data_IF_085901231347
#
_entry.id   IF_085901231347
#
_cell.length_a   1.000
_cell.length_b   1.000
_cell.length_c   1.000
_cell.angle_alpha   90.00
_cell.angle_beta   90.00
_cell.angle_gamma   90.00
#
_symmetry.space_group_name_H-M   'P 1'
#
loop_
_entity.id
_entity.type
_entity.pdbx_description
1 polymer ?
#
# COMPACT_ATOMS: atom_id res chain seq x y z
N UNK A 1 28.47 12.95 8.57
CA UNK A 1 27.67 14.06 8.59
C UNK A 1 28.25 14.30 7.01
N UNK A 2 27.45 13.92 6.02
CA UNK A 2 26.12 13.91 5.92
C UNK A 2 26.33 13.01 4.52
N UNK A 3 25.34 12.19 4.77
CA UNK A 3 24.66 11.29 3.90
C UNK A 3 23.51 12.37 2.75
N UNK A 4 24.10 12.65 1.46
CA UNK A 4 23.75 13.30 0.32
C UNK A 4 22.27 12.56 -0.14
N UNK A 5 21.09 12.87 -0.01
CA UNK A 5 20.00 12.23 -0.52
C UNK A 5 19.77 12.93 -1.78
N UNK A 6 20.48 12.32 -2.73
CA UNK A 6 19.71 12.49 -3.79
C UNK A 6 18.68 12.39 -4.24
N UNK A 7 17.65 13.02 -4.03
CA UNK A 7 16.26 13.04 -4.18
C UNK A 7 16.02 13.16 -6.12
N UNK A 8 15.96 12.09 -6.64
CA UNK A 8 15.80 11.60 -7.61
C UNK A 8 14.10 12.45 -8.25
N UNK A 9 14.31 13.49 -8.15
CA UNK A 9 12.77 14.29 -8.74
C UNK A 9 13.20 14.47 -10.63
N UNK A 10 12.24 14.02 -11.46
CA UNK A 10 12.12 14.12 -12.89
C UNK A 10 12.71 15.36 -13.16
N UNK A 11 13.84 16.03 -13.29
CA UNK A 11 14.17 17.66 -13.90
C UNK A 11 13.29 17.85 -14.46
N UNK A 12 12.36 17.07 -15.56
CA UNK A 12 11.16 17.92 -16.67
C UNK A 12 10.06 18.34 -15.61
N UNK A 13 9.71 17.42 -14.82
CA UNK A 13 8.21 17.27 -13.68
C UNK A 13 8.12 17.86 -12.51
N UNK A 14 9.52 17.71 -11.86
CA UNK A 14 9.83 18.02 -10.26
C UNK A 14 9.25 16.78 -9.81
N UNK A 15 8.80 15.75 -10.08
CA UNK A 15 8.20 14.87 -9.51
C UNK A 15 6.66 14.96 -9.77
N UNK A 16 6.47 15.97 -9.94
CA UNK A 16 4.45 16.05 -9.79
C UNK A 16 4.11 15.37 -10.87
N UNK A 17 4.36 14.48 -12.20
CA UNK A 17 4.03 13.51 -13.25
C UNK A 17 3.29 14.39 -14.04
N UNK A 18 3.06 15.50 -14.07
CA UNK A 18 2.17 16.42 -14.97
C UNK A 18 3.38 17.92 -15.44
N UNK A 19 2.99 18.29 -16.66
CA UNK A 19 3.73 19.50 -16.96
C UNK A 19 2.81 20.62 -17.27
N UNK A 20 2.82 21.76 -17.54
CA UNK A 20 2.36 22.91 -17.91
C UNK A 20 3.08 23.49 -19.13
N UNK A 21 2.33 23.81 -20.63
CA UNK A 21 3.14 23.99 -21.47
C UNK A 21 3.20 25.92 -21.40
N UNK A 22 4.43 26.33 -21.13
CA UNK A 22 4.28 27.86 -21.29
C UNK A 22 4.29 28.28 -22.90
N UNK A 23 3.04 28.84 -22.81
CA UNK A 23 1.88 28.92 -23.85
C UNK A 23 1.34 30.42 -23.89
N UNK A 24 1.19 31.32 -24.46
CA UNK A 24 0.38 32.43 -24.49
C UNK A 24 -0.79 32.36 -24.20
N UNK A 25 -1.76 33.42 -23.62
CA UNK A 25 -2.94 33.54 -22.93
C UNK A 25 -4.08 32.62 -23.97
N UNK A 26 -3.81 33.25 -25.58
CA UNK A 26 -4.84 32.89 -26.39
C UNK A 26 -4.83 31.76 -26.71
N UNK A 27 -3.43 30.86 -26.64
CA UNK A 27 -3.44 29.41 -27.08
C UNK A 27 -4.27 28.37 -26.17
N UNK A 28 -4.80 27.35 -27.17
CA UNK A 28 -5.54 26.46 -26.22
C UNK A 28 -5.33 25.70 -25.66
N UNK A 29 -3.55 25.43 -25.10
CA UNK A 29 -3.24 24.90 -24.21
C UNK A 29 -3.09 25.31 -23.08
N UNK A 30 -3.08 26.72 -22.73
CA UNK A 30 -2.83 28.00 -21.84
C UNK A 30 -3.75 27.21 -20.67
N UNK A 31 -3.05 26.97 -19.45
CA UNK A 31 -3.18 26.43 -18.16
C UNK A 31 -4.00 25.22 -18.16
N UNK A 32 -3.88 24.50 -19.43
CA UNK A 32 -3.94 22.50 -19.26
C UNK A 32 -2.54 21.53 -19.00
N UNK A 33 -3.10 20.63 -17.88
CA UNK A 33 -1.96 19.87 -17.48
C UNK A 33 -1.87 18.77 -18.86
N UNK A 34 -0.33 18.99 -18.77
CA UNK A 34 -0.32 17.61 -19.91
C UNK A 34 0.98 16.39 -19.08
N UNK A 35 0.41 15.04 -19.44
CA UNK A 35 1.41 14.23 -18.90
C UNK A 35 2.97 14.49 -19.42
N UNK A 36 3.84 14.49 -18.32
CA UNK A 36 4.93 14.76 -18.60
C UNK A 36 5.61 13.59 -19.80
N UNK A 37 6.58 13.68 -20.56
CA UNK A 37 6.82 12.82 -21.64
C UNK A 37 7.94 12.11 -20.93
N UNK A 38 9.00 12.04 -20.01
CA UNK A 38 9.89 11.75 -19.30
C UNK A 38 9.64 10.74 -17.80
N UNK A 39 8.17 11.43 -17.40
CA UNK A 39 7.41 10.52 -16.48
C UNK A 39 6.47 9.28 -17.14
N UNK A 40 7.07 7.98 -16.56
CA UNK A 40 5.77 7.34 -17.71
C UNK A 40 4.56 7.50 -16.36
N UNK A 41 3.31 8.33 -16.62
CA UNK A 41 2.85 8.62 -15.79
C UNK A 41 1.75 8.31 -15.16
N UNK A 42 1.12 7.50 -16.40
CA UNK A 42 -0.19 6.91 -15.88
C UNK A 42 0.39 5.24 -14.92
N UNK A 43 1.32 4.47 -15.07
CA UNK A 43 1.67 3.72 -14.65
C UNK A 43 2.28 4.30 -13.07
N UNK A 44 3.28 5.16 -12.98
CA UNK A 44 4.05 5.81 -11.92
C UNK A 44 2.79 6.41 -11.06
N UNK A 45 1.56 6.89 -11.20
CA UNK A 45 -0.06 7.73 -10.66
C UNK A 45 -0.54 6.77 -10.33
N UNK A 46 -0.66 5.57 -11.43
CA UNK A 46 -1.29 4.18 -10.68
C UNK A 46 -0.74 3.60 -10.02
N UNK A 47 0.38 3.52 -9.36
CA UNK A 47 1.26 2.52 -8.27
C UNK A 47 0.86 3.43 -6.94
N UNK A 48 1.14 4.95 -6.99
CA UNK A 48 1.38 6.11 -6.03
C UNK A 48 -0.49 5.73 -5.45
N UNK A 49 -1.04 5.73 -6.29
CA UNK A 49 -2.51 5.89 -5.70
C UNK A 49 -2.53 4.45 -5.11
N UNK A 50 -2.35 3.58 -5.68
CA UNK A 50 -2.84 1.96 -5.28
C UNK A 50 -1.94 2.25 -3.85
N UNK A 51 -0.83 2.53 -3.68
CA UNK A 51 0.13 2.68 -2.93
C UNK A 51 -0.93 3.27 -1.93
N UNK A 52 -1.35 4.27 -2.06
CA UNK A 52 -2.09 4.88 -0.84
C UNK A 52 -3.12 5.03 -0.22
N UNK A 53 -3.92 3.71 -1.40
CA UNK A 53 -5.15 3.28 -0.61
C UNK A 53 -4.85 1.50 -0.30
N UNK A 54 -3.79 1.21 0.00
CA UNK A 54 -3.78 -0.01 0.05
C UNK A 54 -3.25 -0.47 1.61
N UNK A 55 -3.04 0.97 2.55
CA UNK A 55 -3.39 0.92 3.97
C UNK A 55 -2.00 0.14 4.83
N UNK A 56 -0.66 -0.30 3.63
CA UNK A 56 0.69 -0.61 4.22
C UNK A 56 1.23 0.32 4.50
N UNK A 57 1.02 1.82 4.62
CA UNK A 57 2.12 2.32 5.72
C UNK A 57 2.59 2.11 6.59
N UNK A 58 2.32 1.41 7.48
CA UNK A 58 2.40 0.69 8.75
C UNK A 58 3.33 -0.96 8.86
N UNK A 59 3.11 -1.09 7.79
CA UNK A 59 3.98 -2.52 7.28
C UNK A 59 4.82 -2.26 5.95
N UNK A 60 5.41 -0.96 5.61
CA UNK A 60 7.14 -0.94 4.67
C UNK A 60 7.15 -1.83 5.05
N UNK A 61 8.37 -2.33 5.59
CA UNK A 61 9.10 -3.30 6.58
C UNK A 61 8.87 -4.44 6.39
N UNK A 62 7.91 -4.96 6.15
CA UNK A 62 7.29 -6.19 6.50
C UNK A 62 7.40 -6.48 4.37
N UNK A 63 8.51 -7.19 4.03
CA UNK A 63 8.61 -7.80 2.69
C UNK A 63 9.44 -8.77 2.74
N UNK A 64 9.18 -9.84 1.35
CA UNK A 64 9.79 -10.98 1.11
C UNK A 64 11.23 -10.99 1.77
N UNK A 65 12.44 -10.08 1.17
CA UNK A 65 13.43 -9.51 1.25
C UNK A 65 13.66 -9.75 3.53
N UNK A 66 12.86 -9.07 4.13
CA UNK A 66 13.01 -9.19 5.69
C UNK A 66 12.51 -10.37 6.51
N UNK A 67 11.99 -10.91 5.31
CA UNK A 67 11.60 -12.68 6.14
C UNK A 67 12.15 -13.58 6.81
N UNK A 68 12.17 -14.01 7.97
CA UNK A 68 13.04 -14.68 8.16
C UNK A 68 12.11 -15.97 8.57
N UNK A 69 13.18 -17.21 7.98
CA UNK A 69 12.60 -18.26 8.08
C UNK A 69 13.28 -19.29 8.77
N UNK A 70 14.75 -18.82 9.22
CA UNK A 70 15.58 -19.14 10.13
C UNK A 70 15.60 -19.07 11.96
N UNK A 71 14.90 -19.37 12.61
CA UNK A 71 14.45 -18.71 14.16
C UNK A 71 15.72 -19.48 14.91
N UNK A 72 15.83 -18.69 15.89
CA UNK A 72 17.08 -19.92 16.90
C UNK A 72 15.98 -20.25 17.98
N UNK A 73 15.11 -19.69 17.88
CA UNK A 73 14.25 -20.43 19.16
C UNK A 73 13.27 -21.46 18.41
N UNK A 74 12.86 -21.56 17.24
CA UNK A 74 11.93 -22.69 16.82
C UNK A 74 12.69 -23.86 16.56
N UNK A 75 12.27 -24.75 16.53
CA UNK A 75 12.67 -26.78 16.21
C UNK A 75 12.59 -26.59 14.13
N UNK A 76 13.15 -27.67 13.54
CA UNK A 76 13.45 -27.60 12.73
C UNK A 76 12.49 -27.96 11.77
N UNK A 77 11.07 -27.95 12.58
CA UNK A 77 10.25 -28.27 11.63
C UNK A 77 9.61 -27.12 11.66
N UNK A 78 9.43 -26.53 12.79
CA UNK A 78 9.01 -24.57 12.35
C UNK A 78 9.21 -24.36 11.29
N UNK A 79 10.75 -24.25 11.44
CA UNK A 79 11.72 -23.46 10.28
C UNK A 79 11.11 -23.82 9.18
N UNK A 80 11.38 -25.36 8.83
CA UNK A 80 10.79 -25.70 8.06
C UNK A 80 9.23 -25.32 7.07
N UNK A 81 8.04 -25.44 8.12
CA UNK A 81 7.23 -24.66 7.69
C UNK A 81 7.39 -23.22 7.46
N UNK A 82 7.61 -22.71 8.05
CA UNK A 82 8.22 -21.27 7.31
C UNK A 82 8.79 -21.10 5.78
N UNK A 83 9.79 -21.87 6.09
CA UNK A 83 10.29 -21.94 4.73
C UNK A 83 9.31 -22.23 3.27
N UNK A 84 8.27 -23.49 3.45
CA UNK A 84 7.35 -23.97 3.12
C UNK A 84 5.85 -22.41 2.96
N UNK A 85 5.77 -21.91 4.14
CA UNK A 85 4.84 -20.64 3.77
C UNK A 85 5.34 -19.16 3.00
N UNK A 86 6.86 -19.44 3.16
CA UNK A 86 7.35 -18.45 1.92
C UNK A 86 7.53 -18.62 0.71
N UNK A 87 7.70 -20.08 0.15
CA UNK A 87 7.24 -20.49 -1.11
C UNK A 87 5.90 -20.59 -1.13
N UNK A 88 5.13 -20.70 -0.80
CA UNK A 88 3.94 -20.34 -1.20
C UNK A 88 3.55 -18.96 -1.29
N UNK A 89 3.91 -18.11 -0.49
CA UNK A 89 3.30 -16.53 -1.00
C UNK A 89 4.42 -16.05 -1.87
N UNK A 90 5.74 -16.58 -2.32
CA UNK A 90 5.93 -15.69 -3.25
C UNK A 90 5.37 -16.72 -4.56
N UNK A 91 4.82 -18.09 -4.76
CA UNK A 91 4.17 -18.46 -5.64
C UNK A 91 2.75 -17.84 -6.09
N UNK A 92 1.82 -17.25 -4.75
CA UNK A 92 0.94 -16.90 -4.92
C UNK A 92 1.22 -15.45 -5.27
N UNK A 93 2.08 -14.67 -4.77
CA UNK A 93 2.90 -13.37 -5.04
C UNK A 93 2.80 -12.98 -6.48
N UNK A 94 3.29 -14.34 -7.33
CA UNK A 94 3.60 -14.17 -8.79
C UNK A 94 2.38 -14.44 -9.41
N UNK A 95 1.05 -15.06 -9.01
CA UNK A 95 0.28 -15.63 -9.68
C UNK A 95 -0.86 -15.84 -9.09
N UNK A 96 -1.27 -14.61 -8.93
CA UNK A 96 -2.76 -14.66 -7.48
C UNK A 96 -3.86 -15.38 -8.26
N UNK A 97 -4.31 -16.13 -7.87
CA UNK A 97 -4.99 -17.52 -8.24
C UNK A 97 -5.96 -17.66 -7.39
N UNK A 98 -7.07 -17.66 -6.70
CA UNK A 98 -8.08 -18.24 -5.71
C UNK A 98 -7.52 -17.22 -4.37
N UNK A 99 -7.76 -18.12 -3.17
CA UNK A 99 -7.51 -17.99 -2.01
C UNK A 99 -5.88 -18.22 -1.96
N UNK A 100 -4.99 -17.47 -0.65
CA UNK A 100 -4.57 -17.96 -0.08
C UNK A 100 -4.44 -17.80 1.95
N UNK A 101 -4.86 -19.15 2.47
CA UNK A 101 -4.95 -18.88 3.84
C UNK A 101 -3.64 -19.18 4.55
N UNK A 102 -3.45 -18.22 5.44
CA UNK A 102 -2.29 -18.66 6.38
C UNK A 102 -2.94 -18.96 7.87
N UNK A 103 -2.32 -20.20 8.43
CA UNK A 103 -2.82 -20.72 9.69
C UNK A 103 -1.95 -20.65 10.72
N UNK A 104 -2.14 -20.52 11.87
CA UNK A 104 -0.72 -21.11 13.17
C UNK A 104 -0.97 -19.84 13.98
N UNK A 105 0.08 -20.35 15.17
CA UNK A 105 -0.24 -19.24 16.05
C UNK A 105 0.36 -17.85 16.23
N UNK A 106 0.05 -16.42 17.11
CA UNK A 106 0.82 -15.71 16.98
C UNK A 106 2.41 -15.63 16.95
N UNK A 107 2.68 -14.44 15.78
CA UNK A 107 4.60 -14.76 16.10
C UNK A 107 4.91 -15.00 15.06
N UNK A 108 4.41 -15.82 14.07
CA UNK A 108 4.73 -16.76 12.83
C UNK A 108 5.03 -16.34 11.52
N UNK A 109 5.09 -15.13 12.02
CA UNK A 109 4.92 -14.21 10.50
C UNK A 109 3.91 -14.19 9.34
N UNK A 110 2.82 -14.83 10.07
CA UNK A 110 1.53 -14.56 8.51
C UNK A 110 0.92 -13.02 8.41
N UNK A 111 1.00 -11.87 9.14
CA UNK A 111 0.79 -10.56 8.85
C UNK A 111 1.96 -9.88 8.19
N UNK A 112 3.12 -10.44 8.07
CA UNK A 112 4.13 -10.20 7.41
C UNK A 112 4.38 -10.95 5.87
N UNK A 113 4.29 -12.33 5.84
CA UNK A 113 3.66 -12.68 4.24
C UNK A 113 2.85 -12.00 3.87
N UNK A 114 1.50 -11.65 4.53
CA UNK A 114 0.75 -11.13 3.43
C UNK A 114 0.65 -9.43 3.38
N UNK A 115 1.60 -8.60 4.40
CA UNK A 115 1.91 -7.01 3.75
C UNK A 115 3.39 -7.52 2.87
N UNK A 116 3.72 -8.65 2.56
CA UNK A 116 5.45 -8.88 1.50
C UNK A 116 4.42 -9.18 0.30
N UNK A 117 3.41 -10.13 0.21
CA UNK A 117 2.67 -9.92 -1.30
C UNK A 117 1.60 -9.10 -1.57
N UNK A 118 1.13 -8.36 -0.47
CA UNK A 118 0.30 -7.10 -1.25
C UNK A 118 1.28 -5.71 -1.80
N UNK A 119 2.65 -6.02 -0.97
CA UNK A 119 4.21 -4.80 -1.54
C UNK A 119 4.19 -5.47 -2.99
N UNK A 120 4.16 -7.09 -2.99
CA UNK A 120 4.45 -7.54 -4.85
C UNK A 120 3.55 -6.77 -5.32
N UNK A 121 2.15 -7.17 -5.56
CA UNK A 121 0.96 -6.90 -5.99
C UNK A 121 0.85 -5.46 -6.38
N UNK A 122 1.45 -4.28 -5.13
CA UNK A 122 1.42 -2.78 -5.23
C UNK A 122 2.33 -2.73 -6.93
N UNK A 123 3.64 -2.96 -6.37
CA UNK A 123 4.80 -3.00 -7.58
C UNK A 123 4.30 -3.78 -8.49
N UNK A 124 3.53 -4.28 -8.66
CA UNK A 124 3.15 -4.90 -10.01
C UNK A 124 1.77 -4.11 -10.73
N UNK A 125 1.83 -3.12 -10.11
CA UNK A 125 0.61 -2.44 -10.15
C UNK A 125 -0.94 -2.84 -10.25
N UNK A 126 -1.09 -4.18 -9.39
CA UNK A 126 -2.26 -4.84 -9.03
C UNK A 126 -2.83 -4.03 -7.88
N UNK A 127 -4.22 -3.69 -8.01
CA UNK A 127 -4.75 -3.01 -7.30
C UNK A 127 -5.01 -4.10 -5.76
N UNK A 128 -5.04 -3.42 -5.21
CA UNK A 128 -4.62 -4.31 -3.33
C UNK A 128 -5.35 -3.28 -2.54
N UNK A 129 -5.97 -4.24 -1.53
CA UNK A 129 -6.23 -3.56 -0.22
C UNK A 129 -6.21 -4.10 1.11
N UNK A 130 -5.30 -3.62 1.53
CA UNK A 130 -4.58 -4.49 2.73
C UNK A 130 -5.13 -4.06 4.64
N UNK A 131 -5.74 -5.13 4.71
CA UNK A 131 -7.00 -4.77 5.89
C UNK A 131 -6.98 -5.60 7.31
N UNK A 132 -6.44 -4.95 8.40
CA UNK A 132 -6.40 -5.70 9.31
C UNK A 132 -7.80 -5.75 10.20
N UNK A 133 -8.15 -7.04 11.00
CA UNK A 133 -9.53 -7.06 11.45
C UNK A 133 -9.63 -5.58 12.61
N UNK A 134 -9.61 -4.99 13.22
CA UNK A 134 -9.67 -4.06 14.08
C UNK A 134 -9.71 -2.78 12.96
N UNK A 135 -9.20 -2.01 11.83
CA UNK A 135 -9.77 -1.38 10.91
C UNK A 135 -10.86 -1.85 10.33
N UNK A 136 -11.12 -2.93 10.06
CA UNK A 136 -12.47 -3.53 9.51
C UNK A 136 -14.05 -3.14 10.12
N UNK A 137 -13.50 -3.17 11.30
CA UNK A 137 -14.63 -2.79 12.78
C UNK A 137 -15.09 -1.50 12.53
N UNK A 138 -14.00 -0.55 12.57
CA UNK A 138 -14.10 1.00 12.63
C UNK A 138 -14.80 2.03 11.26
N UNK A 139 -14.84 1.70 10.60
CA UNK A 139 -15.31 2.43 9.28
C UNK A 139 -16.89 2.32 9.35
N UNK A 140 -17.36 1.89 9.82
CA UNK A 140 -19.00 1.72 9.99
C UNK A 140 -19.23 2.21 10.74
N UNK A 141 -18.66 2.67 12.09
CA UNK A 141 -19.47 3.12 13.20
C UNK A 141 -19.49 4.49 13.22
N UNK A 142 -18.75 5.49 12.46
CA UNK A 142 -18.85 7.02 12.26
C UNK A 142 -19.96 7.34 11.94
N UNK A 143 -21.12 6.70 11.51
CA UNK A 143 -21.92 7.50 10.18
C UNK A 143 -23.44 7.50 10.82
N UNK A 144 -23.32 6.31 12.01
CA UNK A 144 -24.81 6.35 12.57
C UNK A 144 -24.87 6.48 13.89
N UNK A 145 -24.24 7.84 14.41
CA UNK A 145 -24.57 8.58 15.72
C UNK A 145 -25.13 10.06 15.51
N UNK A 146 -25.89 10.25 13.98
CA UNK A 146 -26.33 11.97 14.33
C UNK A 146 -27.55 11.64 14.06
N UNK A 147 -28.23 10.70 14.11
CA UNK A 147 -30.07 10.60 13.51
C UNK A 147 -30.40 9.90 14.99
N UNK A 148 -30.57 10.21 16.10
CA UNK A 148 -31.93 9.92 17.11
C UNK A 148 -31.77 10.64 17.83
N UNK A 149 -32.86 11.95 18.23
CA UNK A 149 -33.15 12.63 18.81
C UNK A 149 -33.40 12.66 20.66
N UNK A 150 -32.98 13.69 21.43
CA UNK A 150 -33.77 13.67 22.26
C UNK A 150 -34.20 15.48 22.68
N UNK A 151 -34.86 15.25 22.32
CA UNK A 151 -35.97 16.54 22.89
C UNK A 151 -35.73 17.09 24.39
N UNK A 152 -34.99 17.95 24.85
CA UNK A 152 -35.76 18.88 25.90
C UNK A 152 -34.94 19.71 26.21
N UNK A 153 -35.92 20.73 25.58
CA UNK A 153 -36.07 22.69 26.12
C UNK A 153 -35.99 22.43 28.19
N UNK A 154 -35.46 23.26 28.86
CA UNK A 154 -36.27 24.45 29.70
C UNK A 154 -35.43 25.64 29.00
N UNK A 155 -36.46 26.40 28.65
CA UNK A 155 -36.54 27.86 29.82
C UNK A 155 -35.88 28.64 30.77
N UNK A 156 -35.51 29.94 29.58
CA UNK A 156 -35.73 31.24 30.19
C UNK A 156 -35.47 32.53 28.76
#
# INVERSE_FOLDING_TARGET
MTTNEAILLCEVCGGMGVITRAVPIDHPDFGKSFPCPNCNTAALRRRDSIARMSNLEHFQDKTFATFQTELTYLDERQNAALRIALDRALGFAQQPRGWLLFMGNTGTGKTHLAAAIAHEAVARSIRTIFVTAPDFAGSSARHLCAQCGSQLRPAL
#
